data_IF_644784405756
#
_entry.id   IF_644784405756
#
_cell.length_a   1.000
_cell.length_b   1.000
_cell.length_c   1.000
_cell.angle_alpha   90.00
_cell.angle_beta   90.00
_cell.angle_gamma   90.00
#
_symmetry.space_group_name_H-M   'P 1'
#
loop_
_entity.id
_entity.type
_entity.pdbx_description
1 polymer ?
#
# COMPACT_ATOMS: atom_id res chain seq x y z
N UNK A 1 -0.56 -9.42 19.77
CA UNK A 1 -1.03 -11.19 19.01
C UNK A 1 -1.34 -12.05 20.41
N UNK A 2 -2.22 -12.65 20.69
CA UNK A 2 -2.23 -13.77 21.55
C UNK A 2 -1.02 -13.88 21.93
N UNK A 3 -0.50 -14.20 23.33
CA UNK A 3 0.34 -15.34 23.57
C UNK A 3 -0.09 -16.53 23.36
N UNK A 4 0.77 -17.89 22.93
CA UNK A 4 1.04 -19.68 23.11
C UNK A 4 -0.41 -19.36 23.86
N UNK A 5 -1.36 -20.59 23.22
CA UNK A 5 -1.32 -20.71 21.90
C UNK A 5 -1.83 -19.58 21.31
N UNK A 6 -1.27 -19.31 19.78
CA UNK A 6 -2.02 -18.31 19.08
C UNK A 6 -3.04 -18.61 18.50
N UNK A 7 -4.66 -18.07 19.09
CA UNK A 7 -5.84 -18.12 18.40
C UNK A 7 -5.28 -18.63 16.72
N UNK A 8 -5.85 -20.02 15.79
CA UNK A 8 -5.25 -19.80 14.61
C UNK A 8 -6.69 -18.33 14.09
N UNK A 9 -6.38 -18.94 12.74
CA UNK A 9 -7.55 -17.90 12.00
C UNK A 9 -8.05 -18.82 10.77
N UNK A 10 -9.44 -18.35 9.97
CA UNK A 10 -10.31 -19.30 9.94
C UNK A 10 -9.66 -18.75 7.99
N UNK A 11 -9.77 -19.64 7.54
CA UNK A 11 -9.58 -19.32 5.91
C UNK A 11 -10.67 -19.35 5.20
N UNK A 12 -11.02 -18.45 4.42
CA UNK A 12 -12.58 -18.99 3.56
C UNK A 12 -12.28 -18.66 2.35
N UNK A 13 -12.62 -19.84 1.40
CA UNK A 13 -12.15 -20.35 0.29
C UNK A 13 -13.43 -20.49 -0.51
N UNK A 14 -14.90 -20.14 -0.25
CA UNK A 14 -15.71 -20.52 -0.88
C UNK A 14 -16.23 -18.64 -0.97
N UNK A 15 -16.55 -18.51 -2.27
CA UNK A 15 -17.16 -17.05 -2.62
C UNK A 15 -18.24 -16.59 -1.52
N UNK A 16 -19.65 -17.27 -1.16
CA UNK A 16 -20.62 -17.14 -0.73
C UNK A 16 -20.37 -16.83 0.89
N UNK A 17 -18.94 -17.54 1.45
CA UNK A 17 -18.84 -17.33 2.89
C UNK A 17 -17.78 -15.82 3.23
N UNK A 18 -17.23 -15.52 1.92
CA UNK A 18 -16.06 -14.48 1.65
C UNK A 18 -17.25 -13.15 1.46
N UNK A 19 -18.57 -13.41 0.75
CA UNK A 19 -19.30 -12.61 0.68
C UNK A 19 -20.38 -12.38 1.76
N UNK A 20 -20.79 -13.53 2.49
CA UNK A 20 -21.21 -13.52 3.56
C UNK A 20 -20.27 -12.42 4.66
N UNK A 21 -19.05 -12.55 5.02
CA UNK A 21 -18.49 -11.94 5.95
C UNK A 21 -18.54 -10.49 5.57
N UNK A 22 -17.58 -10.02 4.18
CA UNK A 22 -17.68 -8.72 4.17
C UNK A 22 -19.02 -7.90 3.62
N UNK A 23 -19.88 -8.63 3.74
CA UNK A 23 -21.15 -7.62 3.95
C UNK A 23 -21.70 -7.40 5.39
N UNK A 24 -21.53 -8.00 6.44
CA UNK A 24 -21.73 -7.94 7.70
C UNK A 24 -20.41 -7.27 8.71
N UNK A 25 -20.26 -6.32 8.44
CA UNK A 25 -18.81 -5.60 9.10
C UNK A 25 -19.50 -5.20 10.76
N UNK A 26 -20.15 -5.48 11.03
CA UNK A 26 -21.45 -5.37 12.24
C UNK A 26 -20.95 -6.79 13.03
N UNK A 27 -20.42 -7.71 12.38
CA UNK A 27 -20.39 -9.19 13.28
C UNK A 27 -18.63 -9.43 12.73
N UNK A 28 -18.39 -8.86 11.37
CA UNK A 28 -17.20 -9.47 11.22
C UNK A 28 -16.24 -8.01 10.76
N UNK A 29 -15.26 -7.48 12.00
CA UNK A 29 -14.89 -5.98 12.02
C UNK A 29 -13.72 -6.19 11.46
N UNK A 30 -13.16 -5.19 10.64
CA UNK A 30 -11.67 -4.90 9.73
C UNK A 30 -10.66 -4.56 11.13
N UNK A 31 -11.49 -3.77 11.62
CA UNK A 31 -10.22 -3.15 12.61
C UNK A 31 -9.19 -3.70 13.59
N UNK A 32 -8.01 -2.96 13.46
CA UNK A 32 -7.53 -3.44 13.68
C UNK A 32 -7.38 -4.21 15.04
N UNK A 33 -7.79 -3.93 15.95
CA UNK A 33 -7.61 -4.73 17.58
C UNK A 33 -8.67 -6.13 17.62
N UNK A 34 -9.43 -6.31 16.31
CA UNK A 34 -9.70 -7.64 15.94
C UNK A 34 -8.91 -8.91 15.36
N UNK A 35 -7.73 -8.22 14.97
CA UNK A 35 -6.60 -9.36 14.44
C UNK A 35 -6.37 -9.35 12.96
N UNK A 36 -5.94 -8.13 12.82
CA UNK A 36 -5.37 -7.63 11.22
C UNK A 36 -4.24 -8.61 10.85
N UNK A 37 -4.05 -9.54 9.96
CA UNK A 37 -3.36 -10.05 9.52
C UNK A 37 -2.02 -9.32 8.50
N UNK A 38 -2.66 -8.18 7.93
CA UNK A 38 -1.80 -7.15 7.41
C UNK A 38 -0.65 -6.73 8.72
N UNK A 39 -0.70 -7.00 9.90
CA UNK A 39 -0.45 -6.33 11.24
C UNK A 39 0.66 -7.54 11.54
N UNK A 40 1.17 -7.93 10.79
CA UNK A 40 2.22 -8.88 11.70
C UNK A 40 3.10 -8.36 12.57
N UNK A 41 3.64 -8.35 13.67
CA UNK A 41 4.09 -8.16 14.21
C UNK A 41 3.52 -7.30 15.55
N UNK A 42 3.91 -6.83 16.79
CA UNK A 42 3.52 -6.18 17.87
C UNK A 42 4.16 -4.40 17.91
N UNK A 43 3.35 -3.74 18.47
CA UNK A 43 3.06 -2.24 18.64
C UNK A 43 4.96 -1.73 18.84
N UNK A 44 5.38 -2.39 19.53
CA UNK A 44 6.72 -2.37 20.04
C UNK A 44 7.49 -2.73 18.79
N UNK A 45 7.76 -3.33 18.26
CA UNK A 45 8.64 -3.73 17.13
C UNK A 45 8.24 -2.76 15.66
N UNK A 46 7.43 -2.52 15.52
CA UNK A 46 6.97 -1.37 14.43
C UNK A 46 7.27 0.28 14.39
N UNK A 47 7.99 0.60 13.33
CA UNK A 47 7.90 1.88 13.28
C UNK A 47 6.55 2.70 13.86
N UNK A 48 7.12 3.94 14.29
CA UNK A 48 5.21 4.78 15.10
C UNK A 48 4.49 5.04 13.96
N UNK A 49 5.02 5.63 12.83
CA UNK A 49 4.19 6.25 11.60
C UNK A 49 3.56 4.89 10.78
N UNK A 50 4.15 4.00 10.83
CA UNK A 50 3.83 3.10 9.53
C UNK A 50 2.73 2.43 10.83
N UNK A 51 2.60 1.99 11.63
CA UNK A 51 1.73 1.66 12.61
C UNK A 51 0.55 2.30 13.21
N UNK A 52 0.77 3.31 13.24
CA UNK A 52 -0.34 4.94 12.79
C UNK A 52 -0.67 4.34 11.67
N UNK A 53 -0.90 4.82 10.81
CA UNK A 53 -1.32 4.71 9.46
C UNK A 53 -1.76 3.89 9.26
N UNK A 54 -1.46 2.68 9.60
CA UNK A 54 -2.53 1.08 9.19
C UNK A 54 -3.26 0.86 10.44
N UNK A 55 -3.73 1.55 11.37
CA UNK A 55 -4.57 2.11 12.29
C UNK A 55 -5.69 2.67 11.80
N UNK A 56 -5.38 3.86 11.18
CA UNK A 56 -6.28 4.86 10.53
C UNK A 56 -6.21 4.52 9.03
N UNK A 57 -6.02 3.27 8.37
CA UNK A 57 -5.70 2.59 7.36
C UNK A 57 -7.79 2.10 7.06
N UNK A 58 -7.85 3.13 5.30
CA UNK A 58 -9.69 2.87 5.25
C UNK A 58 -9.83 1.47 5.42
N UNK A 59 -8.71 0.86 5.19
CA UNK A 59 -9.17 -0.80 4.95
C UNK A 59 -9.54 -1.45 6.70
N UNK A 60 -9.45 -0.51 7.36
CA UNK A 60 -8.95 -1.62 9.06
C UNK A 60 -9.87 -0.42 10.13
N UNK A 61 -11.21 0.17 9.17
CA UNK A 61 -12.14 0.77 9.56
C UNK A 61 -13.39 0.51 9.48
N UNK A 62 -13.99 1.03 10.56
CA UNK A 62 -15.30 0.24 9.84
C UNK A 62 -16.78 1.36 10.58
N UNK A 63 -18.01 1.19 9.59
CA UNK A 63 -18.91 1.47 9.91
C UNK A 63 -18.79 3.06 9.28
N UNK A 64 -19.10 4.35 10.14
CA UNK A 64 -19.05 5.63 9.90
C UNK A 64 -17.82 6.28 9.59
N UNK A 65 -16.59 5.82 10.47
CA UNK A 65 -15.48 6.23 9.47
C UNK A 65 -14.59 5.54 8.24
N UNK A 66 -15.17 4.24 8.33
CA UNK A 66 -14.89 3.86 6.70
C UNK A 66 -15.58 4.53 5.38
N UNK A 67 -17.39 4.71 5.97
CA UNK A 67 -17.85 5.38 4.92
C UNK A 67 -17.54 6.90 4.70
N UNK A 68 -16.98 7.55 5.24
CA UNK A 68 -16.59 8.96 5.83
C UNK A 68 -15.29 8.84 4.57
N UNK A 69 -14.10 8.38 5.18
CA UNK A 69 -13.00 8.72 4.08
C UNK A 69 -13.47 8.11 2.63
N UNK A 70 -14.15 6.50 3.06
CA UNK A 70 -14.38 6.42 1.22
C UNK A 70 -15.37 7.46 0.23
N UNK A 71 -16.34 8.25 1.05
CA UNK A 71 -16.89 9.13 0.49
C UNK A 71 -16.11 10.61 -0.26
N UNK A 72 -15.20 11.04 0.65
CA UNK A 72 -14.34 11.78 0.22
C UNK A 72 -13.59 11.27 -1.22
N UNK A 73 -13.25 9.79 -1.01
CA UNK A 73 -12.46 9.29 -2.63
C UNK A 73 -13.30 9.02 -3.08
N UNK A 74 -14.87 8.72 -3.76
CA UNK A 74 -15.50 8.57 -4.60
C UNK A 74 -15.38 9.42 -6.01
N UNK A 75 -15.30 10.54 -5.56
CA UNK A 75 -15.23 11.68 -6.77
C UNK A 75 -14.15 10.78 -7.90
N UNK A 76 -13.10 10.10 -7.21
CA UNK A 76 -11.79 10.28 -8.43
C UNK A 76 -11.87 9.08 -8.67
N UNK A 77 -13.15 7.96 -8.72
CA UNK A 77 -13.87 6.94 -9.38
C UNK A 77 -15.17 6.90 -10.17
N UNK A 78 -15.33 7.89 -9.89
CA UNK A 78 -16.40 8.32 -11.18
C UNK A 78 -16.29 8.04 -12.27
N UNK A 79 -17.05 7.79 -13.22
CA UNK A 79 -17.28 7.35 -14.71
C UNK A 79 -16.31 8.38 -15.10
N UNK A 80 -16.36 9.96 -15.53
CA UNK A 80 -16.12 10.82 -16.21
C UNK A 80 -14.51 11.61 -15.71
N UNK A 81 -14.19 11.39 -14.25
CA UNK A 81 -12.68 11.35 -14.19
C UNK A 81 -12.04 10.05 -14.20
N UNK A 82 -12.64 9.08 -14.86
CA UNK A 82 -11.64 7.77 -14.98
C UNK A 82 -11.85 7.67 -16.61
N UNK A 83 -12.77 8.41 -17.09
CA UNK A 83 -12.40 8.36 -18.73
C UNK A 83 -11.56 9.48 -18.92
N UNK A 84 -11.09 10.48 -18.35
CA UNK A 84 -9.42 11.43 -18.41
C UNK A 84 -8.54 10.52 -18.18
N UNK A 85 -8.73 10.08 -16.69
CA UNK A 85 -7.23 8.92 -16.73
C UNK A 85 -7.32 7.78 -17.48
N UNK A 86 -8.49 7.35 -18.04
CA UNK A 86 -8.00 6.80 -19.73
C UNK A 86 -7.09 7.12 -20.40
N UNK A 87 -7.45 8.45 -20.58
CA UNK A 87 -6.52 9.35 -22.02
C UNK A 87 -5.53 9.13 -22.25
N UNK A 88 -5.07 9.64 -20.87
CA UNK A 88 -3.70 9.60 -20.56
C UNK A 88 -3.03 8.39 -20.47
N UNK A 89 -3.38 7.26 -19.59
CA UNK A 89 -3.09 5.94 -19.32
C UNK A 89 -2.88 5.72 -20.74
N UNK A 90 -3.77 6.02 -22.08
CA UNK A 90 -3.19 5.39 -23.33
C UNK A 90 -2.37 5.94 -23.74
N UNK A 91 -1.80 7.40 -24.12
CA UNK A 91 -0.56 7.31 -24.05
C UNK A 91 0.42 7.81 -23.21
N UNK A 92 0.21 7.42 -22.29
CA UNK A 92 2.12 6.76 -21.12
C UNK A 92 2.23 5.40 -21.90
N UNK A 93 0.84 4.45 -22.50
CA UNK A 93 1.06 2.85 -22.84
C UNK A 93 2.02 3.16 -24.25
N UNK A 94 1.16 3.93 -24.86
CA UNK A 94 1.81 3.86 -26.50
C UNK A 94 3.57 4.62 -26.04
N UNK A 95 3.51 5.74 -25.23
CA UNK A 95 5.05 5.83 -24.81
C UNK A 95 6.07 4.83 -24.52
N UNK A 96 5.24 3.91 -23.48
CA UNK A 96 6.17 2.68 -23.24
C UNK A 96 6.60 2.04 -24.70
N UNK A 97 5.32 1.77 -25.04
CA UNK A 97 5.61 0.90 -26.60
C UNK A 97 6.33 1.41 -27.77
N UNK A 98 6.65 2.75 -27.82
CA UNK A 98 7.72 3.26 -28.45
C UNK A 98 9.30 3.09 -27.98
N UNK A 99 9.47 2.98 -26.65
CA UNK A 99 10.31 2.87 -25.89
C UNK A 99 11.41 1.38 -26.62
N UNK A 100 10.36 0.05 -25.91
CA UNK A 100 10.98 -1.05 -26.21
C UNK A 100 10.70 -1.44 -27.47
N UNK A 101 9.63 -0.95 -28.94
CA UNK A 101 9.67 -1.86 -30.35
C UNK A 101 10.78 -1.37 -30.58
N UNK A 102 12.02 -0.65 -30.86
CA UNK A 102 13.20 -0.92 -30.98
C UNK A 102 14.24 -1.59 -30.42
N UNK A 103 14.09 -2.25 -29.69
CA UNK A 103 14.62 -3.24 -28.60
C UNK A 103 14.65 -4.86 -29.46
N UNK A 104 13.63 -5.06 -30.30
CA UNK A 104 12.85 -6.31 -30.69
C UNK A 104 12.81 -7.50 -29.50
N UNK A 105 13.40 -7.00 -28.16
CA UNK A 105 12.79 -7.93 -26.99
C UNK A 105 12.98 -7.15 -25.45
N UNK A 106 11.94 -7.34 -24.68
CA UNK A 106 12.29 -6.92 -23.59
C UNK A 106 11.64 -7.26 -22.36
N UNK A 107 11.93 -7.28 -21.03
CA UNK A 107 11.31 -7.35 -19.85
C UNK A 107 10.14 -6.69 -19.68
N UNK A 108 8.87 -7.47 -20.26
CA UNK A 108 7.50 -6.86 -20.16
C UNK A 108 6.91 -6.08 -18.80
N UNK A 109 7.48 -6.85 -17.79
CA UNK A 109 7.38 -6.01 -16.20
C UNK A 109 7.54 -5.10 -15.47
N UNK A 110 9.30 -5.10 -15.64
CA UNK A 110 9.59 -3.69 -15.22
C UNK A 110 9.60 -2.83 -16.45
N UNK A 111 9.31 -3.20 -17.64
CA UNK A 111 9.23 -2.21 -18.85
C UNK A 111 7.10 -1.64 -19.09
N UNK A 112 6.53 -2.28 -18.73
CA UNK A 112 5.18 -1.94 -18.85
C UNK A 112 4.71 -2.23 -17.39
N UNK A 113 4.37 -3.45 -17.10
CA UNK A 113 3.71 -4.13 -16.05
C UNK A 113 3.55 -3.09 -14.84
N UNK A 114 4.55 -3.13 -14.52
CA UNK A 114 5.09 -2.08 -13.58
C UNK A 114 4.95 -0.56 -13.17
N UNK A 115 4.92 -0.20 -14.43
CA UNK A 115 4.80 1.49 -14.49
C UNK A 115 3.62 1.80 -14.59
N UNK A 116 2.53 1.13 -15.12
CA UNK A 116 1.32 1.46 -15.12
C UNK A 116 0.84 1.95 -14.14
N UNK A 117 0.70 0.77 -13.32
CA UNK A 117 0.19 1.18 -11.81
C UNK A 117 0.52 2.43 -11.20
N UNK A 118 1.52 2.81 -11.03
CA UNK A 118 2.78 3.69 -10.49
C UNK A 118 2.20 4.91 -11.19
N UNK A 119 1.98 4.91 -13.04
CA UNK A 119 1.61 5.71 -13.25
C UNK A 119 -0.07 6.10 -12.79
N UNK A 120 -0.84 5.65 -12.96
CA UNK A 120 -2.14 5.70 -12.84
C UNK A 120 -2.57 6.47 -11.16
N UNK A 121 -1.72 5.67 -10.15
CA UNK A 121 -1.62 6.11 -9.16
C UNK A 121 -1.09 7.12 -8.54
N UNK A 122 -0.08 7.71 -9.24
CA UNK A 122 0.84 9.56 -8.83
C UNK A 122 -0.31 10.10 -9.80
N UNK A 123 -0.90 9.86 -10.70
CA UNK A 123 -2.21 10.96 -11.56
C UNK A 123 -3.68 11.38 -10.61
N UNK A 124 -3.94 9.77 -10.11
CA UNK A 124 -4.83 10.24 -9.30
C UNK A 124 -4.84 10.86 -7.52
N UNK A 125 -3.25 10.77 -7.28
CA UNK A 125 -2.73 11.45 -6.02
C UNK A 125 -2.24 12.65 -6.80
N UNK A 126 -2.12 12.87 -7.86
CA UNK A 126 -1.50 14.31 -8.48
C UNK A 126 -0.01 14.43 -7.55
N UNK A 127 0.53 13.34 -7.29
CA UNK A 127 2.11 13.40 -7.47
C UNK A 127 3.37 13.76 -8.90
N UNK A 128 3.72 15.18 -9.12
CA UNK A 128 4.77 15.51 -10.15
C UNK A 128 5.96 14.50 -10.49
N UNK A 129 5.98 14.01 -11.82
CA UNK A 129 6.61 13.21 -12.78
C UNK A 129 7.55 12.94 -11.85
N UNK A 130 8.16 14.08 -11.84
CA UNK A 130 9.63 14.05 -11.04
C UNK A 130 9.87 13.33 -9.91
N UNK A 131 8.62 13.37 -9.41
CA UNK A 131 9.05 12.90 -7.96
C UNK A 131 8.38 10.62 -8.37
N UNK A 132 7.56 10.44 -9.10
CA UNK A 132 7.23 9.34 -9.48
C UNK A 132 8.79 8.29 -9.18
N UNK A 133 9.51 8.43 -9.55
CA UNK A 133 10.52 7.17 -8.82
C UNK A 133 10.74 7.14 -7.74
N UNK A 134 11.10 8.41 -6.94
CA UNK A 134 10.59 7.84 -5.36
C UNK A 134 9.79 6.83 -4.61
N UNK A 135 8.38 6.87 -5.46
CA UNK A 135 7.39 6.22 -5.23
C UNK A 135 7.74 4.31 -5.51
N UNK A 136 8.10 4.59 -6.71
CA UNK A 136 8.85 2.60 -7.12
C UNK A 136 9.30 2.44 -6.09
N UNK A 137 10.94 3.26 -5.38
CA UNK A 137 11.86 2.86 -4.77
C UNK A 137 11.50 2.68 -3.09
N UNK A 138 10.17 3.31 -2.83
CA UNK A 138 9.72 2.87 -1.54
C UNK A 138 8.64 1.66 -1.53
N UNK A 139 7.90 1.56 -2.49
CA UNK A 139 7.20 0.59 -2.99
C UNK A 139 8.11 -0.88 -2.78
N UNK A 140 9.00 -1.27 -3.78
CA UNK A 140 10.31 -2.25 -4.01
C UNK A 140 10.42 -2.17 -2.08
N UNK A 141 10.82 -1.09 -1.22
CA UNK A 141 11.93 -1.30 -0.49
C UNK A 141 10.53 -2.03 0.40
N UNK A 142 9.25 -1.47 0.70
CA UNK A 142 8.33 -2.18 1.60
C UNK A 142 8.17 -3.04 1.07
N UNK A 143 8.00 -3.88 -0.07
CA UNK A 143 7.75 -4.94 -0.26
C UNK A 143 9.31 -6.12 -0.12
N UNK A 144 9.96 -5.81 -0.07
CA UNK A 144 11.22 -6.39 0.46
C UNK A 144 11.32 -6.46 1.58
N UNK A 145 10.72 -5.88 2.37
CA UNK A 145 10.81 -5.41 4.11
C UNK A 145 9.83 -6.29 4.73
N UNK A 146 8.76 -7.14 4.09
CA UNK A 146 7.46 -7.63 3.63
C UNK A 146 7.78 -8.97 3.84
N UNK A 147 8.79 -9.39 2.83
CA UNK A 147 9.53 -10.56 2.75
C UNK A 147 10.57 -11.29 3.93
N UNK A 148 11.18 -10.19 3.83
CA UNK A 148 11.86 -10.45 5.79
C UNK A 148 10.79 -10.48 6.56
N UNK A 149 10.50 -9.99 6.52
CA UNK A 149 9.38 -10.08 8.01
C UNK A 149 8.90 -11.60 7.56
N UNK A 150 8.06 -11.84 6.90
CA UNK A 150 7.66 -13.50 6.88
C UNK A 150 8.85 -14.66 7.06
N UNK A 151 10.21 -14.25 6.43
CA UNK A 151 11.11 -15.66 6.26
C UNK A 151 11.54 -15.45 7.59
N UNK A 152 11.53 -14.30 8.47
CA UNK A 152 11.93 -14.33 10.05
C UNK A 152 11.26 -15.39 10.81
N UNK A 153 9.82 -14.76 10.86
CA UNK A 153 8.64 -15.87 11.46
C UNK A 153 8.50 -17.05 10.77
N UNK A 154 9.45 -17.62 9.33
CA UNK A 154 9.57 -19.07 9.50
C UNK A 154 10.70 -19.36 9.60
N UNK A 155 11.33 -18.48 10.05
CA UNK A 155 12.65 -19.61 10.74
C UNK A 155 12.50 -19.27 12.58
N UNK A 156 11.76 -18.57 13.10
CA UNK A 156 11.36 -18.62 14.62
C UNK A 156 10.62 -19.89 14.39
N UNK A 157 9.78 -20.08 13.65
CA UNK A 157 8.88 -21.16 13.67
C UNK A 157 9.48 -22.61 13.38
N UNK A 158 11.07 -22.72 12.80
CA UNK A 158 11.89 -23.81 12.42
C UNK A 158 12.34 -23.96 13.63
N UNK A 159 12.55 -23.33 14.49
CA UNK A 159 13.39 -23.25 15.96
C UNK A 159 14.71 -22.44 15.62
N UNK A 160 14.70 -21.68 14.61
CA UNK A 160 15.84 -20.59 14.43
C UNK A 160 15.93 -19.22 15.43
N UNK A 161 16.90 -19.58 16.67
CA UNK A 161 16.99 -18.60 17.46
C UNK A 161 17.79 -17.11 17.74
N UNK A 162 18.72 -17.73 16.44
CA UNK A 162 19.33 -16.06 15.98
C UNK A 162 19.00 -15.52 15.03
N UNK A 163 16.87 -14.88 14.54
CA UNK A 163 16.86 -14.56 13.63
C UNK A 163 16.74 -12.68 13.93
N UNK A 164 17.63 -12.34 14.37
CA UNK A 164 17.49 -11.07 14.83
C UNK A 164 17.97 -10.24 13.84
N UNK A 165 16.81 -8.90 13.17
CA UNK A 165 17.02 -8.57 11.90
C UNK A 165 18.35 -7.44 12.11
N UNK A 166 19.08 -7.80 10.83
CA UNK A 166 20.15 -6.81 11.22
C UNK A 166 20.44 -5.15 11.38
N UNK A 167 20.75 -4.79 12.03
CA UNK A 167 20.54 -3.11 13.16
C UNK A 167 20.37 -2.09 11.56
N UNK A 168 21.64 -2.39 10.67
CA UNK A 168 21.70 -1.68 9.56
C UNK A 168 20.47 -1.54 8.58
N UNK A 169 19.84 -2.70 8.48
CA UNK A 169 18.50 -3.12 7.71
C UNK A 169 17.66 -2.34 8.33
N UNK A 170 17.18 -2.31 9.72
CA UNK A 170 16.39 -1.67 11.18
C UNK A 170 16.40 -0.49 10.20
N UNK A 171 17.75 0.30 10.60
CA UNK A 171 18.13 2.05 10.61
C UNK A 171 17.72 2.14 8.91
N UNK A 172 18.23 1.47 8.24
CA UNK A 172 17.75 1.98 6.54
C UNK A 172 16.03 1.65 6.17
N UNK A 173 15.40 0.87 7.13
CA UNK A 173 13.91 0.99 7.17
C UNK A 173 13.42 2.01 7.76
N UNK A 174 13.75 2.55 9.05
CA UNK A 174 13.43 3.76 9.54
C UNK A 174 13.43 4.61 8.84
N UNK A 175 14.43 4.74 8.34
CA UNK A 175 14.81 6.05 7.34
C UNK A 175 13.93 6.45 5.89
N UNK A 176 13.92 5.21 5.30
CA UNK A 176 12.92 5.22 4.24
C UNK A 176 11.55 5.32 4.54
N UNK A 177 11.05 4.76 5.34
CA UNK A 177 9.99 5.26 5.94
C UNK A 177 9.33 6.82 6.59
N UNK A 178 10.62 7.68 7.09
CA UNK A 178 10.64 8.88 7.66
C UNK A 178 10.69 9.55 6.46
N UNK A 179 11.41 9.09 5.50
CA UNK A 179 11.34 10.38 4.39
C UNK A 179 9.59 9.81 3.54
N UNK A 180 9.34 9.32 3.80
CA UNK A 180 8.14 8.62 2.49
C UNK A 180 7.09 9.07 3.45
N UNK A 181 7.00 9.54 4.58
CA UNK A 181 6.05 10.15 5.45
C UNK A 181 6.19 11.66 5.16
N UNK A 182 7.43 12.27 5.39
CA UNK A 182 7.86 13.04 5.23
C UNK A 182 7.49 14.36 3.66
N UNK A 183 7.99 13.44 3.35
CA UNK A 183 7.43 13.61 1.69
C UNK A 183 5.95 13.88 1.51
N UNK A 184 5.56 12.48 1.91
CA UNK A 184 3.60 12.77 1.81
C UNK A 184 3.21 13.81 2.34
N UNK A 185 3.41 14.26 3.93
CA UNK A 185 3.52 15.74 4.66
C UNK A 185 3.52 16.87 3.62
N UNK A 186 4.72 17.27 3.10
CA UNK A 186 5.29 17.83 2.05
C UNK A 186 4.32 18.16 0.98
N UNK A 187 4.05 17.02 0.34
CA UNK A 187 2.74 17.38 -0.97
C UNK A 187 2.01 17.30 -0.34
N UNK A 188 1.23 17.30 0.72
CA UNK A 188 -0.39 17.65 1.32
C UNK A 188 -0.37 19.67 1.92
N UNK A 189 0.88 19.70 2.14
CA UNK A 189 1.07 20.92 2.39
C UNK A 189 1.02 22.22 1.42
N UNK A 190 1.95 21.73 0.32
CA UNK A 190 1.35 22.23 -1.09
C UNK A 190 0.38 22.11 -2.07
N UNK A 191 -0.52 21.23 -1.75
CA UNK A 191 -1.72 21.21 -2.66
C UNK A 191 -2.44 21.68 -1.30
N UNK A 192 -2.73 21.99 -0.58
CA UNK A 192 -3.62 22.64 0.43
C UNK A 192 -3.32 24.30 -0.13
N UNK A 193 -2.16 24.56 -0.40
CA UNK A 193 -1.83 25.93 -0.86
C UNK A 193 -2.15 26.57 -2.02
N UNK A 194 -2.19 25.22 -3.18
CA UNK A 194 -2.64 25.31 -4.65
C UNK A 194 -3.22 24.00 -4.76
N UNK A 195 -4.63 23.77 -4.80
CA UNK A 195 -5.10 22.81 -4.97
C UNK A 195 -5.70 22.63 -6.16
N UNK A 196 -6.10 21.46 -7.00
CA UNK A 196 -5.08 20.53 -8.41
C UNK A 196 -7.05 19.87 -7.95
N UNK A 197 -6.61 19.25 -9.53
CA UNK A 197 -8.30 18.23 -9.23
C UNK A 197 -7.32 16.64 -9.13
N UNK A 198 -7.13 16.38 -7.90
CA UNK A 198 -6.87 15.23 -7.43
C UNK A 198 -6.84 14.61 -5.62
N UNK A 199 -6.55 14.07 -5.70
CA UNK A 199 -7.01 13.08 -4.42
C UNK A 199 -6.42 14.24 -3.27
N UNK A 200 -5.05 14.30 -3.27
CA UNK A 200 -4.11 14.98 -2.52
C UNK A 200 -5.03 16.26 -1.82
N UNK A 201 -5.59 17.23 -3.23
CA UNK A 201 -6.06 18.44 -2.70
C UNK A 201 -7.10 18.12 -2.03
#
# INVERSE_FOLDING_TARGET
MPTDPEPGYWVLTRHEDIKHVSMNPKIFSSQYATGNLLTLGTEENRHPKLFKSTIDHMLNLDGEMHLGLRKEHMPFFKPGYVEDLQKKVTVKVGQLLDQIAPLGECNLVSEVSQQLPIFTLSEILGIPEADRQKLVTWMEFLELAQYFAVEQIKQQNEGVTDSSPDPEMINLFNTMVDEMFDYGKHILLKKRKNPENDLLS
#
